data_IF_468057245458
#
_entry.id   IF_468057245458
#
_cell.length_a   1.000
_cell.length_b   1.000
_cell.length_c   1.000
_cell.angle_alpha   90.00
_cell.angle_beta   90.00
_cell.angle_gamma   90.00
#
_symmetry.space_group_name_H-M   'P 1'
#
loop_
_entity.id
_entity.type
_entity.pdbx_description
1 polymer ?
#
# COMPACT_ATOMS: atom_id res chain seq x y z
N UNK A 1 -10.77 -9.00 -4.27
CA UNK A 1 -9.83 -8.14 -4.18
C UNK A 1 -9.99 -7.14 -3.07
N UNK A 2 -8.79 -7.18 -2.26
CA UNK A 2 -8.74 -6.54 -1.05
C UNK A 2 -7.74 -5.13 -1.27
N UNK A 3 -7.74 -4.03 -1.13
CA UNK A 3 -6.88 -2.80 -1.13
C UNK A 3 -6.86 -2.64 0.15
N UNK A 4 -5.22 -2.39 0.33
CA UNK A 4 -5.10 -1.99 2.39
C UNK A 4 -4.01 -0.64 1.76
N UNK A 5 -4.55 0.06 2.51
CA UNK A 5 -4.05 1.53 2.63
C UNK A 5 -3.51 1.89 3.71
N UNK A 6 -1.98 1.56 4.10
CA UNK A 6 -1.21 1.85 5.24
C UNK A 6 -0.65 3.11 5.61
N UNK A 7 -1.23 4.31 5.98
CA UNK A 7 -1.02 5.57 6.66
C UNK A 7 -0.35 5.94 7.28
N UNK A 8 1.02 6.35 7.36
CA UNK A 8 1.96 6.81 8.38
C UNK A 8 2.11 8.35 7.79
N UNK A 9 2.42 8.64 9.19
CA UNK A 9 3.29 9.89 9.73
C UNK A 9 4.25 9.52 10.27
N UNK A 10 5.46 9.94 9.80
CA UNK A 10 7.16 9.83 10.19
C UNK A 10 7.51 10.92 11.10
N UNK A 11 8.11 10.64 12.57
CA UNK A 11 8.96 11.75 12.91
C UNK A 11 9.94 12.09 11.99
N UNK A 12 9.73 13.19 11.46
CA UNK A 12 11.15 14.17 10.65
C UNK A 12 12.31 13.59 10.44
N UNK A 13 12.83 13.45 11.76
CA UNK A 13 15.00 12.94 11.97
C UNK A 13 14.10 10.95 11.74
N UNK A 14 13.77 10.49 11.92
CA UNK A 14 13.01 9.09 11.17
C UNK A 14 13.11 8.67 9.98
N UNK A 15 12.61 9.81 9.29
CA UNK A 15 12.37 9.30 7.75
C UNK A 15 12.63 8.30 6.90
N UNK A 16 14.36 8.73 7.07
CA UNK A 16 15.04 7.64 6.39
C UNK A 16 15.20 6.90 6.80
N UNK A 17 15.32 6.24 7.88
CA UNK A 17 15.40 5.22 9.03
C UNK A 17 14.04 4.29 8.37
N UNK A 18 13.14 4.56 8.47
CA UNK A 18 11.25 4.01 8.12
C UNK A 18 11.93 3.94 6.75
N UNK A 19 11.73 4.30 5.64
CA UNK A 19 11.94 4.52 4.50
C UNK A 19 12.24 3.48 4.10
N UNK A 20 14.05 3.09 4.91
CA UNK A 20 14.82 2.19 4.61
C UNK A 20 14.32 0.62 5.11
N UNK A 21 13.72 0.82 6.05
CA UNK A 21 13.00 -0.81 6.70
C UNK A 21 11.84 -0.73 5.89
N UNK A 22 11.29 -0.05 5.10
CA UNK A 22 10.13 -0.38 4.72
C UNK A 22 10.08 -0.97 3.22
N UNK A 23 11.13 -0.40 2.43
CA UNK A 23 12.14 -0.39 1.39
C UNK A 23 12.39 -1.86 1.01
N UNK A 24 13.18 -2.01 2.42
CA UNK A 24 13.72 -3.36 2.39
C UNK A 24 13.04 -4.43 2.55
N UNK A 25 11.64 -4.44 3.09
CA UNK A 25 10.42 -5.47 3.28
C UNK A 25 10.03 -5.47 1.70
N UNK A 26 9.69 -4.49 0.66
CA UNK A 26 9.02 -4.52 -0.18
C UNK A 26 8.89 -6.06 -1.32
N UNK A 27 10.08 -6.25 -1.43
CA UNK A 27 10.83 -7.57 -2.17
C UNK A 27 10.17 -9.13 -1.58
N UNK A 28 10.10 -8.80 -0.81
CA UNK A 28 9.33 -10.66 0.66
C UNK A 28 8.08 -10.19 0.47
N UNK A 29 7.55 -8.89 0.60
CA UNK A 29 5.89 -8.69 0.48
C UNK A 29 5.42 -9.35 -0.38
N UNK A 30 5.96 -8.83 -1.62
CA UNK A 30 6.06 -9.01 -2.99
C UNK A 30 6.08 -10.49 -3.90
N UNK A 31 6.15 -10.96 -2.75
CA UNK A 31 6.57 -12.54 -2.98
C UNK A 31 5.35 -12.70 -2.24
N UNK A 32 4.67 -12.77 -1.59
CA UNK A 32 3.72 -13.40 -0.57
C UNK A 32 2.46 -13.31 -1.20
N UNK A 33 1.80 -15.20 -1.12
CA UNK A 33 1.13 -15.59 -1.73
C UNK A 33 -0.30 -14.51 -2.15
N UNK A 34 -0.98 -14.30 -3.03
CA UNK A 34 -2.30 -13.67 -3.55
C UNK A 34 -1.69 -12.20 -3.16
N UNK A 35 -0.43 -11.60 -3.04
CA UNK A 35 -0.02 -10.23 -3.10
C UNK A 35 -0.12 -9.68 -4.64
N UNK A 36 -0.92 -8.70 -5.09
CA UNK A 36 -0.45 -7.94 -6.26
C UNK A 36 -0.33 -7.13 -7.31
N UNK A 37 0.05 -6.68 -5.71
CA UNK A 37 0.53 -5.23 -5.75
C UNK A 37 0.76 -4.60 -4.22
N UNK A 38 2.56 -3.91 -4.22
CA UNK A 38 2.70 -3.46 -3.11
C UNK A 38 3.96 -2.35 -3.20
N UNK A 39 3.40 -0.81 -3.13
CA UNK A 39 4.18 -0.04 -3.74
C UNK A 39 4.13 1.08 -2.58
N UNK A 40 4.97 2.04 -2.22
CA UNK A 40 5.41 2.43 -1.45
C UNK A 40 5.68 4.29 -1.37
N UNK A 41 4.93 4.93 -0.98
CA UNK A 41 4.87 6.62 -1.64
C UNK A 41 4.94 7.33 -0.21
N UNK A 42 5.58 8.38 -0.75
CA UNK A 42 5.68 9.53 0.33
C UNK A 42 5.15 10.51 -0.65
N UNK A 43 4.53 11.57 0.68
CA UNK A 43 3.71 12.85 -0.35
C UNK A 43 4.95 13.79 -0.26
N UNK A 44 4.40 14.56 -1.52
CA UNK A 44 5.22 15.41 -2.16
C UNK A 44 4.93 17.16 -1.28
N UNK A 45 4.17 17.41 -0.91
CA UNK A 45 3.49 18.34 -0.09
C UNK A 45 4.56 18.32 1.29
N UNK A 46 3.90 17.08 1.68
CA UNK A 46 4.61 16.80 3.22
C UNK A 46 5.32 15.31 3.05
N UNK A 47 6.87 15.42 3.05
CA UNK A 47 7.51 14.03 2.77
C UNK A 47 7.47 13.52 4.22
N UNK A 48 7.14 13.68 5.35
CA UNK A 48 6.67 12.94 6.67
C UNK A 48 5.47 11.92 6.66
N UNK A 49 5.00 12.21 5.11
CA UNK A 49 3.59 11.54 5.16
C UNK A 49 4.26 10.35 4.10
N UNK A 50 3.98 8.91 5.02
CA UNK A 50 4.14 7.77 4.09
C UNK A 50 2.93 7.03 3.79
N UNK A 51 2.93 6.35 2.68
CA UNK A 51 1.84 5.23 1.93
C UNK A 51 2.37 4.06 1.68
N UNK A 52 1.80 3.34 2.60
CA UNK A 52 2.20 1.88 1.79
C UNK A 52 0.81 1.35 1.76
N UNK A 53 0.95 0.94 -0.24
CA UNK A 53 -0.66 0.91 -0.90
C UNK A 53 -0.48 -1.13 -1.41
N UNK A 54 -1.12 -1.50 -0.59
CA UNK A 54 -1.30 -2.92 -0.81
C UNK A 54 -2.64 -3.33 -1.92
N UNK A 55 -2.59 -4.30 -2.89
CA UNK A 55 -3.89 -5.39 -2.96
C UNK A 55 -3.38 -6.95 -3.01
N UNK A 56 -4.73 -7.43 -2.64
CA UNK A 56 -4.36 -8.79 -2.19
C UNK A 56 -5.57 -9.37 -2.88
N UNK A 57 -5.48 -10.74 -3.41
CA UNK A 57 -6.37 -11.41 -3.87
C UNK A 57 -7.68 -11.97 -3.73
N UNK A 58 -7.44 -11.70 -2.27
CA UNK A 58 -8.64 -12.27 -1.10
C UNK A 58 -8.47 -11.60 0.28
N UNK A 59 -9.43 -11.12 0.89
CA UNK A 59 -9.31 -11.17 2.59
C UNK A 59 -8.20 -11.86 3.33
N UNK A 60 -8.45 -13.18 3.13
CA UNK A 60 -7.71 -14.82 3.72
C UNK A 60 -6.24 -14.30 3.24
N UNK A 61 -5.63 -14.31 1.89
CA UNK A 61 -4.67 -13.66 1.64
C UNK A 61 -4.10 -12.65 2.45
N UNK A 62 -4.81 -11.78 2.58
CA UNK A 62 -3.97 -10.33 3.55
C UNK A 62 -4.53 -10.58 5.02
N UNK A 63 -4.94 -11.17 5.69
CA UNK A 63 -4.97 -11.87 6.67
C UNK A 63 -3.66 -12.58 6.74
N UNK A 64 -3.27 -13.52 6.41
CA UNK A 64 -2.04 -14.45 6.39
C UNK A 64 -0.75 -13.61 6.56
N UNK A 65 -0.92 -13.04 5.82
CA UNK A 65 0.12 -11.21 5.56
C UNK A 65 0.23 -10.76 6.94
N UNK A 66 -0.71 -10.13 7.06
CA UNK A 66 -0.91 -9.68 8.90
C UNK A 66 -0.22 -10.27 10.09
N UNK A 67 -0.21 -12.09 9.79
CA UNK A 67 0.34 -12.48 10.99
C UNK A 67 1.86 -12.94 10.42
N UNK A 68 2.55 -12.71 9.19
CA UNK A 68 3.85 -12.91 8.99
C UNK A 68 4.76 -12.44 9.50
N UNK A 69 5.93 -12.90 9.64
CA UNK A 69 7.10 -12.26 9.99
C UNK A 69 7.59 -10.58 9.42
N UNK A 70 7.13 -10.66 8.39
CA UNK A 70 7.49 -9.41 7.70
C UNK A 70 6.71 -8.21 7.62
N UNK A 71 5.71 -8.67 7.99
CA UNK A 71 4.25 -7.82 8.66
C UNK A 71 4.72 -7.39 10.80
N UNK A 72 5.32 -8.30 11.21
CA UNK A 72 5.94 -8.49 12.53
C UNK A 72 6.75 -7.21 12.58
N UNK A 73 7.91 -7.30 11.82
CA UNK A 73 8.46 -6.46 11.08
C UNK A 73 8.29 -4.78 11.15
N UNK A 74 7.52 -4.83 10.15
CA UNK A 74 6.59 -3.66 9.42
C UNK A 74 6.03 -2.97 10.57
N UNK A 75 5.43 -3.63 11.92
CA UNK A 75 4.92 -3.34 13.13
C UNK A 75 5.77 -2.91 14.34
N UNK A 76 6.84 -3.73 14.05
CA UNK A 76 7.84 -3.31 14.81
C UNK A 76 8.83 -1.41 15.03
N UNK A 77 8.57 -1.07 13.43
CA UNK A 77 9.04 -0.18 12.83
C UNK A 77 7.72 0.82 13.17
N UNK A 78 6.81 0.49 13.77
CA UNK A 78 6.24 2.08 14.37
C UNK A 78 6.45 2.62 15.26
N UNK A 79 7.09 3.02 16.20
CA UNK A 79 7.27 3.85 17.26
C UNK A 79 8.51 4.79 16.37
N UNK A 80 8.79 4.58 15.11
CA UNK A 80 9.32 5.71 13.88
C UNK A 80 8.33 6.76 13.86
N UNK A 81 7.28 6.43 14.12
CA UNK A 81 6.03 7.32 13.70
C UNK A 81 5.59 8.47 14.36
N UNK A 82 5.27 9.57 14.13
CA UNK A 82 4.55 10.74 14.92
C UNK A 82 3.26 10.43 15.66
N UNK A 83 2.54 9.50 15.13
CA UNK A 83 1.16 9.00 15.54
C UNK A 83 1.11 7.78 14.84
N UNK A 84 -0.44 6.82 15.79
CA UNK A 84 -0.33 5.96 15.87
C UNK A 84 -0.87 5.69 13.82
N UNK A 85 -0.72 4.46 13.53
CA UNK A 85 -0.69 4.48 12.16
C UNK A 85 -2.00 4.04 11.81
N UNK A 86 -2.66 4.46 10.36
CA UNK A 86 -4.04 3.72 9.95
C UNK A 86 -3.87 3.02 8.76
N UNK A 87 -4.79 1.86 9.05
CA UNK A 87 -4.70 0.92 7.98
C UNK A 87 -6.24 0.82 8.02
N UNK A 88 -6.53 0.87 6.55
CA UNK A 88 -7.74 1.16 5.77
C UNK A 88 -7.95 0.17 4.66
N UNK A 89 -8.83 -1.20 5.03
CA UNK A 89 -9.25 -2.00 4.08
C UNK A 89 -10.11 -1.62 3.11
N UNK A 90 -10.64 -1.79 1.58
CA UNK A 90 -11.51 -1.78 0.68
C UNK A 90 -11.32 -3.01 0.11
N UNK A 91 -12.80 -2.79 0.19
CA UNK A 91 -13.28 -4.17 -0.89
C UNK A 91 -13.64 -4.01 -2.16
N UNK A 92 -12.49 -4.56 -2.96
CA UNK A 92 -12.65 -4.51 -4.51
C UNK A 92 -13.41 -5.19 -4.97
N UNK A 93 -14.62 -4.81 -5.87
CA UNK A 93 -14.92 -6.46 -6.90
C UNK A 93 -13.79 -6.00 -8.38
N UNK A 94 -14.45 -4.87 -8.68
CA UNK A 94 -14.03 -4.61 -10.13
C UNK A 94 -13.46 -3.29 -10.72
N UNK A 95 -12.75 -3.14 -11.79
CA UNK A 95 -12.64 -1.75 -12.27
C UNK A 95 -13.68 -1.14 -13.02
N UNK A 96 -14.41 -0.16 -12.36
CA UNK A 96 -15.47 0.86 -13.47
C UNK A 96 -14.61 0.37 -14.94
N UNK A 97 -13.22 0.90 -15.27
CA UNK A 97 -12.69 1.20 -16.63
C UNK A 97 -11.31 1.76 -16.24
N UNK A 98 -10.93 1.82 -17.29
CA UNK A 98 -9.30 2.38 -17.41
C UNK A 98 -9.62 3.74 -18.52
N UNK A 99 -9.22 4.60 -17.83
CA UNK A 99 -9.44 6.46 -19.18
C UNK A 99 -7.79 6.21 -19.25
N UNK A 100 -7.53 6.04 -20.49
CA UNK A 100 -6.33 6.68 -21.28
C UNK A 100 -6.01 7.84 -21.41
N UNK A 101 -5.05 8.66 -22.07
CA UNK A 101 -5.17 9.64 -22.73
C UNK A 101 -5.86 10.15 -23.42
N UNK A 102 -6.60 9.06 -24.47
CA UNK A 102 -7.38 9.63 -25.57
C UNK A 102 -8.75 8.92 -25.26
N UNK A 103 -9.49 8.57 -23.67
CA UNK A 103 -10.37 7.89 -23.66
C UNK A 103 -10.48 6.99 -22.41
N UNK A 104 -11.61 6.28 -22.68
CA UNK A 104 -11.96 5.35 -21.85
C UNK A 104 -11.63 3.98 -22.85
N UNK A 105 -10.95 3.00 -21.86
CA UNK A 105 -11.03 1.67 -21.67
C UNK A 105 -12.70 0.98 -22.56
N UNK A 106 -12.42 0.25 -23.85
CA UNK A 106 -13.55 -0.42 -24.59
C UNK A 106 -14.40 -1.57 -23.38
N UNK A 107 -13.88 -1.96 -22.36
CA UNK A 107 -15.01 -2.65 -21.33
C UNK A 107 -15.87 -2.12 -20.49
N UNK A 108 -15.89 -0.41 -20.47
CA UNK A 108 -16.76 -0.28 -19.96
C UNK A 108 -17.79 1.18 -20.53
N UNK A 109 -17.35 0.76 -21.88
CA UNK A 109 -17.43 1.96 -22.87
C UNK A 109 -16.79 2.77 -23.47
N UNK A 110 -17.19 4.00 -24.29
CA UNK A 110 -16.01 5.16 -24.79
C UNK A 110 -16.35 6.33 -24.21
N UNK A 111 -15.20 6.90 -23.20
CA UNK A 111 -15.43 8.21 -23.54
C UNK A 111 -14.15 8.66 -24.06
N UNK A 112 -14.37 9.64 -24.62
CA UNK A 112 -13.13 10.48 -24.84
C UNK A 112 -13.11 11.92 -24.31
N UNK A 113 -11.73 12.44 -24.63
CA UNK A 113 -11.46 13.60 -24.00
C UNK A 113 -10.98 14.41 -24.62
#
# INVERSE_FOLDING_TARGET
MILAVIHMKVKPRKRKELSQAITSLLSFVRSEKGCVLCDFFHGVEDENIFCLLQEWETRKHFETYSESEYFKVLRGAMHLLDEPWEIILYQRSQPAGKLQGNGLDNTTGKLRI
#
